data_IF_497070314190
#
_entry.id   IF_497070314190
#
_cell.length_a   1.000
_cell.length_b   1.000
_cell.length_c   1.000
_cell.angle_alpha   90.00
_cell.angle_beta   90.00
_cell.angle_gamma   90.00
#
_symmetry.space_group_name_H-M   'P 1'
#
loop_
_entity.id
_entity.type
_entity.pdbx_description
1 polymer ?
#
# COMPACT_ATOMS: atom_id res chain seq x y z
N UNK A 1 17.37 -6.25 -15.57
CA UNK A 1 16.26 -6.07 -15.03
C UNK A 1 15.41 -6.77 -14.71
N UNK A 2 15.48 -6.73 -12.86
CA UNK A 2 14.70 -7.73 -12.12
C UNK A 2 12.69 -7.82 -12.02
N UNK A 3 12.77 -8.59 -12.84
CA UNK A 3 10.80 -9.23 -12.56
C UNK A 3 10.68 -9.14 -11.50
N UNK A 4 11.04 -9.51 -10.35
CA UNK A 4 10.52 -9.45 -8.81
C UNK A 4 10.62 -7.76 -8.20
N UNK A 5 11.07 -7.00 -8.90
CA UNK A 5 11.21 -5.78 -8.63
C UNK A 5 10.13 -4.91 -8.83
N UNK A 6 9.73 -5.45 -10.49
CA UNK A 6 8.23 -4.56 -11.05
C UNK A 6 7.34 -5.10 -10.38
N UNK A 7 7.24 -6.50 -10.05
CA UNK A 7 6.14 -7.02 -9.27
C UNK A 7 5.82 -6.37 -7.87
N UNK A 8 6.57 -6.18 -7.36
CA UNK A 8 7.20 -5.19 -5.60
C UNK A 8 6.56 -3.97 -5.75
N UNK A 9 7.02 -3.53 -7.03
CA UNK A 9 6.64 -1.65 -7.42
C UNK A 9 5.09 -2.10 -7.61
N UNK A 10 4.47 -2.89 -8.19
CA UNK A 10 3.16 -2.91 -8.92
C UNK A 10 2.28 -3.28 -8.05
N UNK A 11 2.48 -4.04 -6.78
CA UNK A 11 1.82 -4.43 -5.88
C UNK A 11 1.88 -3.39 -4.78
N UNK A 12 2.67 -2.66 -4.88
CA UNK A 12 3.12 -1.55 -3.71
C UNK A 12 1.78 -0.12 -4.17
N UNK A 13 2.16 0.12 -5.13
CA UNK A 13 1.19 0.71 -6.20
C UNK A 13 -0.28 0.64 -5.83
N UNK A 14 -0.58 -0.28 -5.99
CA UNK A 14 -2.02 -1.45 -5.86
C UNK A 14 -2.28 -1.20 -4.58
N UNK A 15 -1.34 -1.60 -3.82
CA UNK A 15 -1.65 -1.53 -1.96
C UNK A 15 -1.91 0.39 -1.62
N UNK A 16 -1.21 1.19 -2.28
CA UNK A 16 -1.44 2.50 -1.75
C UNK A 16 -3.26 2.86 -2.17
N UNK A 17 -2.97 2.84 -3.48
CA UNK A 17 -4.51 2.95 -3.97
C UNK A 17 -5.56 2.15 -3.56
N UNK A 18 -5.34 1.24 -3.26
CA UNK A 18 -6.81 0.14 -2.23
C UNK A 18 -6.84 1.29 -1.21
N UNK A 19 -5.68 1.97 -0.65
CA UNK A 19 -5.64 2.46 0.85
C UNK A 19 -6.41 3.87 0.52
N UNK A 20 -6.08 4.41 -0.57
CA UNK A 20 -6.56 5.96 -0.64
C UNK A 20 -8.02 5.96 -1.16
N UNK A 21 -8.50 4.87 -2.11
CA UNK A 21 -9.83 4.16 -2.67
C UNK A 21 -10.43 3.88 -1.66
N UNK A 22 -9.83 2.76 -0.41
CA UNK A 22 -11.08 2.93 0.72
C UNK A 22 -11.65 3.75 1.10
N UNK A 23 -10.98 5.29 1.36
CA UNK A 23 -11.76 6.47 1.80
C UNK A 23 -12.88 7.09 0.84
N UNK A 24 -13.25 6.93 0.00
CA UNK A 24 -14.09 7.37 -1.82
C UNK A 24 -15.31 6.60 -1.34
N UNK A 25 -15.14 5.15 -0.96
CA UNK A 25 -16.23 3.82 -1.91
C UNK A 25 -16.93 3.75 -0.63
N UNK A 26 -16.40 4.35 0.50
CA UNK A 26 -17.28 3.72 1.50
C UNK A 26 -18.21 5.02 1.80
N UNK A 27 -19.72 4.61 1.59
CA UNK A 27 -20.90 5.44 1.38
C UNK A 27 -21.84 5.36 2.83
N UNK A 28 -21.49 6.27 3.64
CA UNK A 28 -22.85 6.06 4.70
C UNK A 28 -22.55 4.95 5.65
N UNK A 29 -23.30 3.93 5.27
CA UNK A 29 -23.41 2.24 6.34
C UNK A 29 -22.29 2.14 6.59
N UNK A 30 -21.08 1.83 5.84
CA UNK A 30 -20.35 1.27 6.20
C UNK A 30 -18.71 2.02 6.84
N UNK A 31 -19.38 3.29 6.73
CA UNK A 31 -18.53 4.69 7.84
C UNK A 31 -18.53 4.20 9.48
N UNK A 32 -19.58 3.63 9.59
CA UNK A 32 -19.86 3.30 11.40
C UNK A 32 -18.28 2.27 11.36
N UNK A 33 -19.11 0.67 10.58
CA UNK A 33 -17.87 -0.18 11.00
C UNK A 33 -16.41 0.24 11.07
N UNK A 34 -16.29 1.03 9.80
CA UNK A 34 -15.08 1.45 9.68
C UNK A 34 -14.35 1.90 11.09
N UNK A 35 -15.29 3.09 11.67
CA UNK A 35 -14.75 3.92 12.96
C UNK A 35 -15.04 2.86 14.46
N UNK A 36 -15.45 1.82 14.14
CA UNK A 36 -15.75 0.93 14.97
C UNK A 36 -13.88 0.15 15.14
N UNK A 37 -13.97 -0.04 13.85
CA UNK A 37 -12.45 -1.05 13.68
C UNK A 37 -10.76 -0.67 13.58
N UNK A 38 -10.93 0.96 13.68
CA UNK A 38 -9.68 1.35 13.75
C UNK A 38 -9.24 1.91 12.72
N UNK A 39 -10.20 2.43 11.77
CA UNK A 39 -9.51 2.47 9.65
C UNK A 39 -8.83 3.28 10.05
N UNK A 40 -8.61 4.21 10.58
CA UNK A 40 -7.49 5.47 10.31
C UNK A 40 -6.16 4.92 10.36
N UNK A 41 -6.12 4.11 11.01
CA UNK A 41 -4.83 3.53 11.55
C UNK A 41 -4.33 2.13 11.08
N UNK A 42 -5.32 1.48 10.79
CA UNK A 42 -5.23 0.73 9.74
C UNK A 42 -4.99 0.96 8.19
N UNK A 43 -5.43 1.99 7.94
CA UNK A 43 -4.96 2.80 6.64
C UNK A 43 -3.57 3.21 6.67
N UNK A 44 -3.18 3.75 7.73
CA UNK A 44 -2.05 4.69 7.71
C UNK A 44 -0.93 3.03 7.37
N UNK A 45 -1.34 2.08 8.38
CA UNK A 45 -0.35 1.23 8.10
C UNK A 45 -0.30 0.82 6.56
N UNK A 46 -1.64 -0.06 6.01
CA UNK A 46 -1.58 -0.35 4.57
C UNK A 46 -0.57 0.51 3.92
N UNK A 47 -1.00 2.00 3.91
CA UNK A 47 -0.38 2.65 3.03
C UNK A 47 1.31 2.73 3.45
N UNK A 48 1.77 2.56 4.18
CA UNK A 48 3.07 2.45 4.79
C UNK A 48 3.59 1.27 4.38
N UNK A 49 2.65 -0.21 4.61
CA UNK A 49 3.14 -0.75 3.43
C UNK A 49 3.41 -1.07 2.26
N UNK A 50 2.79 0.04 1.74
CA UNK A 50 2.12 0.17 0.04
C UNK A 50 4.31 0.80 0.01
N UNK A 51 4.51 1.45 0.82
CA UNK A 51 5.31 2.68 0.45
C UNK A 51 6.77 1.74 0.85
N UNK A 52 6.40 0.95 1.80
CA UNK A 52 8.01 -0.22 1.67
C UNK A 52 8.28 -1.51 0.71
N UNK A 53 6.89 -1.89 0.01
CA UNK A 53 7.19 -2.40 -0.87
C UNK A 53 7.67 -2.00 -2.64
N UNK A 54 7.32 -0.39 -2.26
CA UNK A 54 7.20 0.08 -3.89
C UNK A 54 9.25 0.28 -3.80
N UNK A 55 9.63 0.73 -2.70
CA UNK A 55 10.93 1.08 -2.06
C UNK A 55 11.52 -0.18 -2.10
N UNK A 56 11.40 -0.83 -1.58
CA UNK A 56 12.15 -2.37 -1.67
C UNK A 56 12.24 -2.65 -3.48
N UNK A 57 10.80 -2.69 -3.88
CA UNK A 57 10.99 -3.18 -5.22
C UNK A 57 11.47 -2.03 -6.47
N UNK A 58 11.73 -1.06 -5.83
CA UNK A 58 12.71 -0.05 -6.58
C UNK A 58 14.42 0.14 -6.88
N UNK A 59 14.72 -0.63 -5.46
CA UNK A 59 16.17 -1.43 -4.27
C UNK A 59 16.48 -2.69 -6.07
N UNK A 60 15.75 -3.46 -5.50
CA UNK A 60 15.72 -4.86 -6.27
C UNK A 60 15.84 -4.77 -8.21
N UNK A 61 14.99 -3.29 -8.56
CA UNK A 61 15.11 -3.06 -10.06
C UNK A 61 16.44 -1.95 -10.45
N UNK A 62 16.79 -1.41 -9.74
CA UNK A 62 18.25 -0.87 -9.61
C UNK A 62 19.39 -1.48 -9.04
N UNK A 63 19.64 -2.96 -8.54
CA UNK A 63 20.13 -3.75 -8.56
C UNK A 63 20.95 -3.10 -7.45
N UNK A 64 20.19 -2.60 -6.07
CA UNK A 64 21.29 -1.92 -5.24
C UNK A 64 20.45 -2.78 -3.75
N UNK A 65 21.23 -3.29 -3.53
CA UNK A 65 21.14 -3.82 -2.35
C UNK A 65 22.15 -2.95 -1.07
N UNK A 66 21.36 -2.59 -0.36
CA UNK A 66 21.74 -1.90 0.60
C UNK A 66 20.99 -2.48 2.02
N UNK A 67 21.45 -3.69 1.80
CA UNK A 67 21.75 -4.71 2.92
C UNK A 67 22.73 -5.96 2.52
#
# INVERSE_FOLDING_TARGET
MSTPGFILILFGILTMLGAALNWRIVTRTGKLLNLIFGDTVARIVYFAVGIFLFIRGVEILIGSNWF
#
